data_IF_849066510176
#
_entry.id   IF_849066510176
#
_cell.length_a   1.000
_cell.length_b   1.000
_cell.length_c   1.000
_cell.angle_alpha   90.00
_cell.angle_beta   90.00
_cell.angle_gamma   90.00
#
_symmetry.space_group_name_H-M   'P 1'
#
loop_
_entity.id
_entity.type
_entity.pdbx_description
1 polymer ?
#
# COMPACT_ATOMS: atom_id res chain seq x y z
N UNK A 1 -10.27 1.21 -41.56
CA UNK A 1 -9.05 1.79 -41.29
C UNK A 1 -9.33 1.55 -39.86
N UNK A 2 -8.14 1.01 -39.31
CA UNK A 2 -8.23 -0.14 -38.04
C UNK A 2 -7.46 0.87 -37.06
N UNK A 3 -7.92 0.62 -35.78
CA UNK A 3 -7.54 1.04 -34.61
C UNK A 3 -6.04 1.08 -34.28
N UNK A 4 -5.64 2.59 -34.62
CA UNK A 4 -4.02 2.54 -34.21
C UNK A 4 -3.82 3.25 -32.41
N UNK A 5 -4.72 3.18 -32.05
CA UNK A 5 -4.83 3.71 -30.18
C UNK A 5 -5.59 2.84 -30.13
N UNK A 6 -5.39 1.56 -29.62
CA UNK A 6 -6.63 0.93 -28.55
C UNK A 6 -6.99 1.70 -26.92
N UNK A 7 -8.27 1.60 -26.96
CA UNK A 7 -8.75 2.19 -26.08
C UNK A 7 -7.94 2.24 -24.29
N UNK A 8 -6.64 1.69 -23.99
CA UNK A 8 -5.95 1.81 -22.76
C UNK A 8 -5.02 2.80 -22.44
N UNK A 9 -5.06 3.81 -23.13
CA UNK A 9 -4.70 5.35 -23.17
C UNK A 9 -5.37 6.39 -22.25
N UNK A 10 -5.80 5.69 -21.07
CA UNK A 10 -6.04 6.60 -19.98
C UNK A 10 -5.42 6.75 -18.87
N UNK A 11 -4.21 6.83 -19.25
CA UNK A 11 -3.08 6.65 -18.18
C UNK A 11 -2.26 7.67 -18.60
N UNK A 12 -2.14 9.18 -18.06
CA UNK A 12 -1.20 10.04 -18.74
C UNK A 12 0.13 9.40 -19.60
N UNK A 13 0.22 10.48 -20.07
CA UNK A 13 1.81 9.97 -20.75
C UNK A 13 2.93 11.33 -20.17
N UNK A 14 3.91 10.40 -20.08
CA UNK A 14 5.39 10.51 -19.45
C UNK A 14 5.89 10.78 -20.41
N UNK A 15 6.27 12.59 -20.25
CA UNK A 15 6.98 12.81 -21.25
C UNK A 15 8.75 13.32 -20.62
N UNK A 16 9.23 12.29 -21.01
CA UNK A 16 11.06 12.28 -20.71
C UNK A 16 11.84 12.74 -21.90
N UNK A 17 11.84 14.23 -21.32
CA UNK A 17 12.65 15.32 -22.66
C UNK A 17 14.27 14.81 -22.15
N UNK A 18 14.73 13.72 -22.70
CA UNK A 18 16.45 13.84 -22.54
C UNK A 18 17.37 14.08 -23.66
N UNK A 19 17.89 14.73 -22.78
CA UNK A 19 19.47 15.34 -23.34
C UNK A 19 19.83 14.55 -24.48
N UNK A 20 20.26 14.80 -25.54
CA UNK A 20 20.49 13.77 -26.99
C UNK A 20 22.17 13.84 -26.77
N UNK A 21 22.62 14.83 -25.96
CA UNK A 21 24.23 14.87 -25.62
C UNK A 21 24.30 15.82 -24.35
N UNK A 22 25.31 15.20 -23.72
CA UNK A 22 25.22 15.43 -22.30
C UNK A 22 26.82 14.97 -21.84
N UNK A 23 27.82 15.66 -21.30
CA UNK A 23 29.43 15.73 -21.33
C UNK A 23 29.14 15.28 -19.59
N UNK A 24 29.90 14.58 -19.24
CA UNK A 24 29.94 13.99 -17.39
C UNK A 24 28.23 13.12 -17.24
N UNK A 25 28.40 13.25 -15.77
CA UNK A 25 27.17 12.37 -14.92
C UNK A 25 27.06 13.17 -14.41
N UNK A 26 25.30 12.93 -14.07
CA UNK A 26 24.80 13.01 -13.12
C UNK A 26 23.76 12.26 -11.93
N UNK A 27 23.66 12.42 -11.03
CA UNK A 27 22.27 11.74 -9.65
C UNK A 27 22.05 12.08 -9.40
N UNK A 28 20.37 11.82 -9.21
CA UNK A 28 20.04 12.26 -7.57
C UNK A 28 19.27 11.49 -6.94
N UNK A 29 19.08 11.43 -5.95
CA UNK A 29 18.20 10.71 -5.24
C UNK A 29 17.36 11.21 -4.49
N UNK A 30 16.26 11.28 -4.03
CA UNK A 30 14.88 12.20 -3.66
C UNK A 30 13.94 11.33 -2.74
N UNK A 31 13.69 10.80 -1.31
CA UNK A 31 13.05 10.63 -0.18
C UNK A 31 12.22 11.35 0.03
N UNK A 32 10.87 10.62 0.60
CA UNK A 32 9.81 11.26 1.32
C UNK A 32 8.96 10.05 1.75
N UNK A 33 8.29 10.89 3.18
CA UNK A 33 7.42 9.76 3.95
C UNK A 33 6.28 11.01 4.51
N UNK A 34 4.87 10.33 4.44
CA UNK A 34 4.03 11.28 5.21
C UNK A 34 4.40 11.32 7.14
N UNK A 35 3.37 12.64 7.24
CA UNK A 35 3.67 12.95 8.74
C UNK A 35 3.44 11.92 9.32
N UNK A 36 2.43 10.65 9.32
CA UNK A 36 1.97 9.86 10.12
C UNK A 36 3.31 8.74 9.93
N UNK A 37 4.68 8.92 9.44
CA UNK A 37 5.94 8.06 9.47
C UNK A 37 5.92 7.08 8.00
N UNK A 38 4.79 6.47 7.50
CA UNK A 38 4.33 5.69 6.79
C UNK A 38 4.41 6.17 4.82
N UNK A 39 3.89 5.58 4.21
CA UNK A 39 3.19 6.15 2.76
C UNK A 39 4.66 6.54 2.24
N UNK A 40 5.79 5.99 2.32
CA UNK A 40 7.18 6.56 1.65
C UNK A 40 7.00 6.45 0.38
N UNK A 41 7.80 7.55 -0.48
CA UNK A 41 8.32 7.63 -1.33
C UNK A 41 9.64 7.62 -1.92
N UNK A 42 10.35 7.48 -2.35
CA UNK A 42 11.80 6.98 -2.77
C UNK A 42 11.74 6.94 -4.83
N UNK A 43 12.61 8.38 -5.41
CA UNK A 43 12.81 8.19 -6.55
C UNK A 43 14.43 8.29 -6.53
N UNK A 44 15.31 7.24 -7.49
CA UNK A 44 16.68 7.94 -7.79
C UNK A 44 16.74 7.60 -9.29
N UNK A 45 17.51 8.62 -9.93
CA UNK A 45 17.95 9.30 -11.18
C UNK A 45 19.42 9.31 -11.53
N UNK A 46 19.83 8.48 -12.80
CA UNK A 46 21.07 8.25 -12.82
C UNK A 46 21.18 8.94 -14.81
N UNK A 47 22.28 9.51 -15.13
CA UNK A 47 22.40 10.62 -16.84
C UNK A 47 23.73 10.66 -16.74
N UNK A 48 24.45 9.91 -17.99
CA UNK A 48 25.85 10.01 -17.88
C UNK A 48 25.73 10.19 -19.29
N UNK A 49 26.69 10.74 -19.94
CA UNK A 49 27.33 10.84 -21.32
C UNK A 49 28.92 11.01 -21.74
N UNK A 50 29.35 10.85 -22.58
CA UNK A 50 30.44 10.72 -22.80
C UNK A 50 31.08 10.58 -24.45
N UNK A 51 32.29 11.17 -24.87
CA UNK A 51 32.48 11.12 -26.04
C UNK A 51 33.39 9.47 -26.42
N UNK A 52 33.53 9.14 -27.26
CA UNK A 52 35.21 7.76 -27.48
C UNK A 52 35.13 7.59 -29.04
N UNK A 53 36.01 6.81 -29.02
CA UNK A 53 36.48 6.85 -30.71
C UNK A 53 37.01 8.20 -31.23
N UNK A 54 38.01 8.52 -30.18
CA UNK A 54 38.65 10.07 -30.33
C UNK A 54 37.87 11.17 -31.10
N UNK A 55 36.78 11.29 -30.01
CA UNK A 55 35.79 12.01 -30.12
C UNK A 55 34.57 11.90 -31.44
N UNK A 56 34.88 10.92 -32.28
CA UNK A 56 33.70 10.41 -33.39
C UNK A 56 32.64 9.53 -32.85
N UNK A 57 32.21 9.06 -31.46
CA UNK A 57 31.45 8.86 -30.82
C UNK A 57 30.83 9.40 -29.66
N UNK A 58 29.22 9.61 -29.72
CA UNK A 58 29.09 10.10 -28.54
C UNK A 58 27.40 9.12 -27.62
N UNK A 59 27.89 8.67 -26.26
CA UNK A 59 26.79 8.20 -25.99
C UNK A 59 26.05 8.69 -24.82
N UNK A 60 24.88 8.70 -24.65
CA UNK A 60 23.84 9.05 -23.69
C UNK A 60 23.37 7.95 -22.93
N UNK A 61 23.45 7.96 -21.99
CA UNK A 61 22.56 6.74 -21.68
C UNK A 61 21.87 7.33 -19.96
N UNK A 62 20.95 6.83 -19.06
CA UNK A 62 20.45 7.50 -18.30
C UNK A 62 19.42 6.28 -17.78
N UNK A 63 18.66 6.31 -16.25
CA UNK A 63 17.83 5.35 -15.83
C UNK A 63 17.53 6.47 -15.26
N UNK A 64 15.93 5.69 -14.45
CA UNK A 64 15.45 6.11 -13.51
C UNK A 64 14.44 5.10 -13.02
N UNK A 65 14.11 5.31 -11.64
CA UNK A 65 13.72 4.00 -10.70
C UNK A 65 12.66 5.17 -10.09
N UNK A 66 11.42 4.50 -9.81
CA UNK A 66 10.53 5.11 -8.90
C UNK A 66 9.93 3.81 -8.06
N UNK A 67 9.85 4.17 -6.42
CA UNK A 67 9.03 3.72 -5.70
C UNK A 67 8.29 4.49 -4.52
N UNK A 68 7.02 3.98 -4.42
CA UNK A 68 5.70 4.77 -3.55
C UNK A 68 5.41 3.10 -2.88
N UNK A 69 5.20 3.21 -1.33
CA UNK A 69 4.38 1.96 -0.28
C UNK A 69 3.18 2.79 -0.73
N UNK A 70 2.73 1.90 -0.41
CA UNK A 70 1.02 1.60 -0.53
C UNK A 70 0.33 3.00 0.93
N UNK A 71 -0.84 2.38 1.03
CA UNK A 71 -1.20 3.19 2.15
C UNK A 71 -2.64 2.61 2.82
N UNK A 72 -2.50 1.72 3.57
CA UNK A 72 -3.79 1.14 3.84
C UNK A 72 -4.98 2.18 4.59
N UNK A 73 -6.06 1.58 4.48
CA UNK A 73 -7.23 2.59 4.56
C UNK A 73 -7.46 3.09 5.64
N UNK A 74 -7.60 1.97 7.03
CA UNK A 74 -7.17 1.93 8.23
C UNK A 74 -6.44 2.83 9.27
N UNK A 75 -5.39 2.96 8.37
CA UNK A 75 -4.10 3.69 8.38
C UNK A 75 -4.37 5.14 8.85
N UNK A 76 -5.57 5.55 8.17
CA UNK A 76 -6.01 6.50 8.12
C UNK A 76 -7.22 7.09 8.60
N UNK A 77 -7.91 5.79 8.76
CA UNK A 77 -9.37 6.07 8.96
C UNK A 77 -10.30 5.39 9.94
N UNK A 78 -9.20 4.81 10.99
CA UNK A 78 -9.16 3.85 12.21
C UNK A 78 -10.81 3.67 12.54
N UNK A 79 -12.02 4.69 12.07
CA UNK A 79 -13.25 4.28 12.97
C UNK A 79 -14.35 3.48 11.81
N UNK A 80 -15.10 2.83 12.28
CA UNK A 80 -15.25 2.10 11.24
C UNK A 80 -16.89 1.75 11.96
N UNK A 81 -17.94 2.49 11.27
CA UNK A 81 -19.24 2.04 11.68
C UNK A 81 -20.04 0.96 10.88
N UNK A 82 -20.27 -0.08 11.73
CA UNK A 82 -20.95 -1.31 11.07
C UNK A 82 -22.56 -1.21 11.98
N UNK A 83 -23.05 -2.22 11.14
CA UNK A 83 -24.62 -2.31 12.17
C UNK A 83 -24.48 -3.44 12.56
N UNK A 84 -24.97 -3.73 13.75
CA UNK A 84 -24.71 -4.49 15.03
C UNK A 84 -26.28 -5.28 15.45
N UNK A 85 -26.48 -6.27 15.65
CA UNK A 85 -27.45 -6.36 16.24
C UNK A 85 -27.87 -5.90 17.86
N UNK A 86 -28.74 -5.53 18.04
CA UNK A 86 -29.03 -4.34 19.17
C UNK A 86 -29.19 -5.66 20.56
N UNK A 87 -28.62 -5.16 21.69
CA UNK A 87 -28.84 -6.51 22.59
C UNK A 87 -29.35 -6.04 23.48
N UNK A 88 -30.09 -4.81 22.91
CA UNK A 88 -31.56 -4.61 24.37
C UNK A 88 -32.58 -4.64 23.55
N UNK A 89 -32.32 -5.30 22.18
CA UNK A 89 -33.80 -5.52 21.28
C UNK A 89 -34.35 -7.02 21.82
N UNK A 90 -35.65 -6.77 22.39
CA UNK A 90 -36.20 -8.08 23.26
C UNK A 90 -37.45 -8.31 22.12
N UNK A 91 -37.32 -7.71 20.71
CA UNK A 91 -38.96 -8.65 20.15
C UNK A 91 -39.45 -7.26 18.98
N UNK A 92 -40.09 -7.73 18.21
CA UNK A 92 -40.19 -6.93 16.94
C UNK A 92 -41.41 -5.77 17.32
N UNK A 93 -42.28 -5.81 18.50
CA UNK A 93 -43.17 -4.71 19.19
C UNK A 93 -42.81 -4.32 20.50
N UNK A 94 -41.03 -3.85 20.96
CA UNK A 94 -40.44 -3.83 21.86
C UNK A 94 -40.17 -2.27 21.94
N UNK A 95 -40.09 -1.34 20.70
CA UNK A 95 -40.03 -0.40 20.03
C UNK A 95 -38.99 0.17 20.60
N UNK A 96 -37.78 -0.98 20.09
CA UNK A 96 -36.30 -0.94 20.37
C UNK A 96 -36.03 -1.31 19.18
N UNK A 97 -34.70 -0.49 18.36
CA UNK A 97 -34.41 -0.98 16.92
C UNK A 97 -33.61 -2.03 16.95
N UNK A 98 -33.72 -2.61 16.10
CA UNK A 98 -33.34 -4.38 15.98
C UNK A 98 -32.06 -4.23 15.41
N UNK A 99 -31.26 -3.44 14.88
CA UNK A 99 -30.01 -2.91 14.84
C UNK A 99 -29.50 -1.43 15.26
N UNK A 100 -27.99 -1.13 15.74
CA UNK A 100 -27.18 -0.34 16.21
C UNK A 100 -26.08 0.15 15.67
N UNK A 101 -25.95 1.38 15.63
CA UNK A 101 -24.48 1.40 14.62
C UNK A 101 -23.80 1.61 15.49
N UNK A 102 -22.51 0.87 15.52
CA UNK A 102 -21.45 0.93 16.26
C UNK A 102 -19.95 1.40 15.09
N UNK A 103 -19.26 1.83 16.46
CA UNK A 103 -17.59 2.24 15.64
C UNK A 103 -16.78 1.19 16.00
N UNK A 104 -17.05 0.10 14.99
CA UNK A 104 -16.64 -0.87 15.25
C UNK A 104 -14.74 -0.98 15.57
N UNK A 105 -14.14 -1.27 16.50
CA UNK A 105 -12.78 -1.51 16.32
C UNK A 105 -11.86 -2.63 16.48
N UNK A 106 -11.07 -3.30 15.67
CA UNK A 106 -10.61 -4.57 15.79
C UNK A 106 -10.31 -5.26 17.23
N UNK A 107 -10.02 -5.81 17.82
CA UNK A 107 -9.17 -6.27 18.97
C UNK A 107 -7.72 -5.92 18.80
N UNK A 108 -7.10 -6.40 17.74
CA UNK A 108 -5.73 -6.24 17.61
C UNK A 108 -5.02 -4.53 17.28
N UNK A 109 -5.96 -3.74 16.31
CA UNK A 109 -5.37 -2.56 16.51
C UNK A 109 -6.19 -1.40 17.51
N UNK A 110 -6.78 -2.39 18.95
CA UNK A 110 -7.16 -1.44 19.88
C UNK A 110 -5.76 -0.82 20.38
N UNK A 111 -6.30 0.72 20.95
CA UNK A 111 -5.45 1.52 21.36
C UNK A 111 -4.92 1.39 22.44
N UNK A 112 -5.23 0.30 23.45
CA UNK A 112 -5.04 -0.37 24.60
C UNK A 112 -3.97 -1.36 24.66
N UNK A 113 -3.33 -1.55 25.42
CA UNK A 113 -1.98 -2.87 25.64
C UNK A 113 -3.36 -3.89 25.20
N UNK A 114 -2.97 -4.99 24.95
CA UNK A 114 -4.12 -6.30 24.78
C UNK A 114 -3.19 -7.26 24.63
N UNK A 115 -3.68 -8.60 25.20
CA UNK A 115 -3.25 -9.90 25.73
C UNK A 115 -4.46 -11.04 25.40
N UNK A 116 -3.81 -12.30 25.34
CA UNK A 116 -4.49 -13.21 26.25
C UNK A 116 -3.33 -14.24 26.90
N UNK A 117 -4.32 -14.63 27.72
CA UNK A 117 -3.57 -16.16 28.31
C UNK A 117 -4.10 -17.31 27.44
N UNK A 118 -2.88 -18.07 27.21
CA UNK A 118 -2.77 -19.47 26.09
C UNK A 118 -2.21 -20.48 27.40
N UNK A 119 -2.00 -21.67 26.88
CA UNK A 119 -1.48 -22.77 27.06
C UNK A 119 -1.15 -23.46 25.33
N UNK A 120 0.43 -23.95 25.99
CA UNK A 120 1.00 -24.71 25.08
C UNK A 120 2.16 -23.95 23.81
N UNK A 121 1.96 -24.16 22.77
CA UNK A 121 3.01 -23.71 21.51
C UNK A 121 2.47 -22.71 21.15
N UNK A 122 1.24 -22.51 20.48
CA UNK A 122 0.28 -21.76 19.87
C UNK A 122 -0.11 -20.71 20.56
N UNK A 123 0.28 -19.30 20.17
CA UNK A 123 -0.34 -18.04 20.66
C UNK A 123 -1.94 -18.11 20.48
N UNK A 124 -2.47 -17.20 21.55
CA UNK A 124 -3.72 -16.41 21.23
C UNK A 124 -4.54 -17.09 19.81
N UNK A 125 -5.75 -17.55 19.82
CA UNK A 125 -6.26 -18.35 18.99
C UNK A 125 -7.32 -19.40 19.58
N UNK A 126 -7.60 -20.74 19.36
CA UNK A 126 -8.21 -21.73 19.82
C UNK A 126 -7.45 -22.01 20.91
N UNK A 127 -6.46 -21.85 21.21
CA UNK A 127 -5.49 -22.07 22.67
C UNK A 127 -5.33 -20.95 23.65
N UNK A 128 -6.13 -20.18 23.50
CA UNK A 128 -6.63 -19.16 24.84
C UNK A 128 -7.12 -20.06 25.77
N UNK A 129 -6.48 -19.51 26.92
CA UNK A 129 -7.61 -19.89 28.29
C UNK A 129 -8.74 -19.35 28.48
N UNK A 130 -9.84 -20.23 28.44
CA UNK A 130 -11.16 -19.81 28.26
C UNK A 130 -11.22 -18.80 26.95
N UNK A 131 -11.06 -19.19 25.73
CA UNK A 131 -10.74 -18.00 24.42
C UNK A 131 -10.73 -16.69 24.82
N UNK A 132 -10.39 -16.62 26.00
CA UNK A 132 -10.49 -14.92 26.13
C UNK A 132 -9.72 -13.82 25.78
N UNK A 133 -9.99 -12.32 25.93
CA UNK A 133 -8.79 -11.76 25.72
C UNK A 133 -8.49 -10.47 26.58
N UNK A 134 -7.89 -9.90 27.28
CA UNK A 134 -7.50 -8.99 28.34
C UNK A 134 -6.93 -7.73 27.69
N UNK A 135 -7.65 -6.90 29.02
CA UNK A 135 -7.15 -5.21 28.08
C UNK A 135 -6.74 -4.31 29.64
N UNK A 136 -5.76 -3.79 28.67
CA UNK A 136 -5.43 -2.87 29.70
C UNK A 136 -5.89 -1.14 29.78
N UNK A 137 -7.23 -0.85 30.25
CA UNK A 137 -7.80 0.19 30.33
C UNK A 137 -8.13 0.90 31.21
N UNK A 138 -7.32 2.08 31.50
CA UNK A 138 -7.50 3.08 32.74
C UNK A 138 -6.47 2.66 33.56
N UNK A 139 -5.92 1.50 33.44
CA UNK A 139 -4.57 0.99 34.32
C UNK A 139 -5.48 -0.22 35.29
N UNK A 140 -6.42 -0.27 34.75
CA UNK A 140 -7.46 -1.79 34.68
C UNK A 140 -7.26 -3.20 33.86
N UNK A 141 -7.41 -4.16 34.05
CA UNK A 141 -7.38 -4.72 33.50
C UNK A 141 -9.18 -5.68 33.43
N UNK A 142 -8.98 -5.30 32.13
CA UNK A 142 -10.62 -5.74 31.89
C UNK A 142 -10.69 -6.89 31.08
N UNK A 143 -11.55 -7.75 30.96
CA UNK A 143 -12.07 -9.21 30.42
C UNK A 143 -12.90 -8.97 29.55
N UNK A 144 -12.56 -9.45 28.02
CA UNK A 144 -13.14 -9.31 26.96
C UNK A 144 -13.63 -10.65 26.55
N UNK A 145 -14.61 -11.36 26.49
CA UNK A 145 -15.40 -12.80 26.48
C UNK A 145 -15.01 -12.69 24.57
N UNK A 146 -14.75 -13.54 23.70
CA UNK A 146 -14.68 -13.84 22.58
C UNK A 146 -16.22 -13.95 21.84
N UNK A 147 -16.37 -12.65 21.61
CA UNK A 147 -18.37 -12.58 20.93
C UNK A 147 -18.13 -11.74 20.29
N UNK A 148 -18.92 -11.82 19.08
CA UNK A 148 -19.60 -10.72 18.32
C UNK A 148 -20.31 -9.65 18.33
N UNK A 149 -20.80 -9.23 19.28
CA UNK A 149 -21.91 -8.79 19.70
C UNK A 149 -21.84 -8.10 21.03
N UNK A 150 -20.77 -8.36 21.67
CA UNK A 150 -21.25 -7.40 22.89
C UNK A 150 -19.53 -6.10 22.50
N UNK A 151 -19.66 -5.16 22.55
CA UNK A 151 -19.01 -3.95 22.10
C UNK A 151 -18.37 -3.53 23.96
N UNK A 152 -17.65 -3.72 24.12
CA UNK A 152 -16.82 -3.50 25.31
C UNK A 152 -16.93 -1.65 25.52
N UNK A 153 -16.02 -1.32 26.75
CA UNK A 153 -16.45 0.38 26.93
C UNK A 153 -16.14 1.29 26.07
N UNK A 154 -14.69 0.34 25.05
CA UNK A 154 -14.23 1.04 24.11
C UNK A 154 -14.53 0.87 22.47
N UNK A 155 -15.43 0.18 22.28
CA UNK A 155 -16.28 -0.33 21.25
C UNK A 155 -15.29 -1.28 20.62
N UNK A 156 -14.42 -1.69 21.10
CA UNK A 156 -13.41 -2.85 20.66
C UNK A 156 -14.80 -4.65 21.00
N UNK A 157 -14.68 -5.44 20.24
CA UNK A 157 -15.19 -6.45 20.11
C UNK A 157 -13.95 -7.36 20.04
N UNK A 158 -14.71 -8.72 21.03
CA UNK A 158 -13.95 -9.89 21.52
C UNK A 158 -13.25 -10.90 19.97
N UNK A 159 -13.70 -10.27 18.65
CA UNK A 159 -13.55 -11.36 17.54
C UNK A 159 -12.41 -11.04 17.05
N UNK A 160 -11.84 -11.64 16.74
CA UNK A 160 -10.65 -11.79 15.60
C UNK A 160 -11.10 -12.11 13.95
N UNK A 161 -10.87 -10.79 13.00
CA UNK A 161 -11.28 -11.41 11.49
C UNK A 161 -10.83 -12.19 11.37
N UNK A 162 -11.52 -12.52 10.42
CA UNK A 162 -10.90 -14.05 9.26
C UNK A 162 -11.86 -15.92 9.78
N UNK A 163 -12.58 -15.79 10.72
CA UNK A 163 -13.40 -16.31 11.05
C UNK A 163 -14.84 -16.62 10.38
N UNK A 164 -15.23 -17.86 10.04
CA UNK A 164 -17.03 -18.03 9.50
C UNK A 164 -17.81 -17.73 9.54
N UNK A 165 -17.82 -16.45 10.97
CA UNK A 165 -18.28 -15.95 11.45
C UNK A 165 -18.29 -14.51 11.54
N UNK A 166 -17.48 -13.97 11.20
CA UNK A 166 -17.40 -12.52 10.72
C UNK A 166 -17.72 -11.77 9.61
N UNK A 167 -18.66 -11.38 9.63
CA UNK A 167 -19.22 -10.37 8.59
C UNK A 167 -18.56 -9.45 7.88
N UNK A 168 -17.00 -9.11 8.80
CA UNK A 168 -16.26 -7.92 9.14
C UNK A 168 -14.97 -7.45 8.36
N UNK A 169 -14.51 -8.73 8.02
CA UNK A 169 -13.23 -9.16 7.33
C UNK A 169 -12.66 -7.79 5.99
N UNK A 170 -13.47 -7.24 5.51
CA UNK A 170 -12.92 -6.32 4.10
C UNK A 170 -12.58 -5.21 4.51
N UNK A 171 -12.15 -4.61 5.59
CA UNK A 171 -11.33 -3.01 5.77
C UNK A 171 -10.11 -3.30 6.04
N UNK A 172 -9.25 -3.95 6.29
CA UNK A 172 -8.08 -3.92 6.81
C UNK A 172 -7.87 -4.00 5.21
N UNK A 173 -7.98 -4.68 4.25
CA UNK A 173 -7.45 -5.28 2.89
C UNK A 173 -7.59 -3.81 1.80
N UNK A 174 -8.38 -2.86 2.10
CA UNK A 174 -8.52 -1.36 1.65
C UNK A 174 -7.40 -0.88 1.49
N UNK A 175 -6.80 -0.52 0.58
CA UNK A 175 -5.63 0.19 -0.05
C UNK A 175 -6.28 1.69 0.01
N UNK A 176 -5.74 2.84 -0.07
CA UNK A 176 -5.96 4.45 -0.05
C UNK A 176 -4.72 4.52 -1.25
N UNK A 177 -4.05 3.44 -1.26
CA UNK A 177 -2.96 3.83 -2.71
C UNK A 177 -2.64 2.52 -2.54
N UNK A 178 -2.06 1.99 -3.80
CA UNK A 178 -1.64 0.52 -4.15
C UNK A 178 0.09 1.20 -3.49
N UNK A 179 0.64 -0.17 -3.62
CA UNK A 179 2.35 -0.37 -3.54
C UNK A 179 2.94 -0.16 -5.33
N UNK A 180 3.94 0.61 -5.80
CA UNK A 180 3.84 0.87 -7.06
C UNK A 180 5.14 1.03 -7.16
N UNK A 181 5.53 0.39 -8.12
CA UNK A 181 7.61 0.41 -8.47
C UNK A 181 7.52 0.99 -10.04
N UNK A 182 8.17 1.98 -10.63
CA UNK A 182 8.38 2.22 -11.80
C UNK A 182 9.63 2.26 -12.53
N UNK A 183 10.42 2.14 -13.64
CA UNK A 183 11.94 1.60 -14.03
C UNK A 183 11.38 1.93 -15.50
N UNK A 184 12.96 3.44 -16.10
CA UNK A 184 12.85 3.64 -16.94
C UNK A 184 13.93 3.29 -17.11
N UNK A 185 14.41 3.05 -19.10
CA UNK A 185 16.14 3.46 -18.90
C UNK A 185 16.12 3.84 -20.44
N UNK A 186 17.26 4.50 -20.86
CA UNK A 186 17.19 4.83 -22.45
C UNK A 186 18.61 5.36 -22.29
N UNK A 187 18.88 4.97 -24.03
CA UNK A 187 20.23 5.28 -24.60
C UNK A 187 20.93 5.88 -25.95
N UNK A 188 21.25 6.64 -26.00
CA UNK A 188 21.67 6.77 -27.38
C UNK A 188 22.79 6.91 -27.47
N UNK A 189 22.99 6.09 -28.62
CA UNK A 189 24.56 6.61 -29.43
C UNK A 189 24.12 7.09 -30.59
N UNK A 190 25.86 7.88 -30.62
CA UNK A 190 25.59 8.77 -32.38
C UNK A 190 27.39 8.71 -32.42
N UNK A 191 27.76 8.01 -33.88
CA UNK A 191 29.13 7.35 -34.48
C UNK A 191 28.96 7.89 -35.60
N UNK A 192 29.86 9.51 -35.78
CA UNK A 192 30.75 9.06 -37.33
C UNK A 192 31.37 8.69 -37.79
N UNK A 193 30.58 7.90 -38.73
CA UNK A 193 31.40 7.23 -39.86
C UNK A 193 31.90 7.93 -41.30
N UNK A 194 31.66 8.70 -41.35
CA UNK A 194 32.71 9.49 -41.94
C UNK A 194 32.44 11.09 -42.06
N UNK A 195 32.96 12.17 -42.45
CA UNK A 195 32.80 13.65 -42.97
C UNK A 195 31.54 13.78 -43.21
N UNK A 196 30.67 13.14 -43.85
CA UNK A 196 29.53 13.49 -44.46
C UNK A 196 27.97 12.71 -43.74
N UNK A 197 28.40 11.59 -42.97
CA UNK A 197 28.23 10.70 -42.15
C UNK A 197 27.90 10.25 -40.89
N UNK A 198 26.83 10.64 -40.57
CA UNK A 198 26.55 10.05 -38.92
C UNK A 198 25.58 8.79 -38.80
N UNK A 199 25.61 7.95 -37.67
CA UNK A 199 24.85 7.11 -37.55
C UNK A 199 24.45 7.38 -36.49
N UNK A 200 22.91 7.37 -35.94
CA UNK A 200 22.34 7.43 -34.76
C UNK A 200 21.05 6.92 -34.16
N UNK A 201 21.54 5.81 -33.29
CA UNK A 201 20.19 4.62 -32.39
C UNK A 201 20.19 5.65 -30.97
N UNK A 202 18.82 4.95 -31.05
CA UNK A 202 18.32 5.35 -29.81
C UNK A 202 17.37 4.14 -29.09
N UNK A 203 17.92 3.55 -28.13
CA UNK A 203 16.75 2.22 -27.36
C UNK A 203 16.50 2.78 -25.90
N UNK A 204 15.34 2.76 -25.93
CA UNK A 204 13.97 2.77 -24.93
C UNK A 204 13.33 2.07 -23.89
N UNK A 205 13.54 2.24 -22.70
CA UNK A 205 12.57 0.70 -21.81
C UNK A 205 12.37 1.43 -20.71
N UNK A 206 10.81 1.46 -20.39
CA UNK A 206 9.86 1.33 -19.34
C UNK A 206 9.05 0.58 -19.12
N UNK A 207 8.89 0.37 -17.77
CA UNK A 207 8.06 -0.56 -17.06
C UNK A 207 7.38 0.17 -15.67
N UNK A 208 6.15 -0.71 -15.81
CA UNK A 208 4.93 0.07 -14.12
C UNK A 208 4.74 -1.40 -13.62
N UNK A 209 4.73 -1.51 -12.17
CA UNK A 209 4.26 -2.57 -11.51
C UNK A 209 3.51 -2.03 -10.23
N UNK A 210 2.01 -2.33 -10.47
CA UNK A 210 0.81 -1.87 -9.24
C UNK A 210 0.77 -3.62 -8.68
N UNK A 211 1.25 -3.50 -7.53
CA UNK A 211 0.94 -4.49 -7.15
C UNK A 211 -0.27 -4.78 -6.15
N UNK A 212 -1.31 -5.13 -6.46
CA UNK A 212 -2.67 -5.59 -6.21
C UNK A 212 -2.65 -6.38 -5.10
N UNK A 213 -2.36 -6.01 -3.73
CA UNK A 213 -2.66 -7.11 -2.98
C UNK A 213 -3.84 -7.72 -2.59
N UNK A 214 -3.95 -8.48 -3.39
CA UNK A 214 -5.40 -9.38 -3.03
C UNK A 214 -5.34 -10.25 -1.68
N UNK A 215 -5.65 -9.86 -0.33
CA UNK A 215 -5.56 -11.04 0.09
C UNK A 215 -6.87 -11.83 0.56
N UNK A 216 -6.76 -12.74 0.13
CA UNK A 216 -8.19 -13.50 0.42
C UNK A 216 -7.93 -14.41 1.60
#
# INVERSE_FOLDING_TARGET
>A
ASAIYGADAVTGAVNVVMKKRMDGSSASITTGMAEEGDARQTQASFATGFDFLDDRAHLVFGANYVFTDDIPLLDRYNKRYVYQVNPANTGPEDGIPDNIIIDFHQFYRSPYPTWCMFEGKAPCGTNAINGDWYQLVDGQVRHIPRDSYTTISNNDTGTQDGGPDTAFGIYDYMLLRDKSEKASAYSNLEVQLSPELVWNTSVGFASSYVLYLIHI
#
